data_IF_664646811684
#
_entry.id   IF_664646811684
#
_cell.length_a   1.000
_cell.length_b   1.000
_cell.length_c   1.000
_cell.angle_alpha   90.00
_cell.angle_beta   90.00
_cell.angle_gamma   90.00
#
_symmetry.space_group_name_H-M   'P 1'
#
loop_
_entity.id
_entity.type
_entity.pdbx_description
1 polymer ?
#
# COMPACT_ATOMS: atom_id res chain seq x y z
N UNK A 1 19.26 19.36 6.16
CA UNK A 1 17.89 19.65 5.97
C UNK A 1 17.97 19.34 4.54
N UNK A 2 17.67 18.65 3.96
CA UNK A 2 17.60 18.08 2.26
C UNK A 2 16.07 18.48 1.76
N UNK A 3 15.92 18.64 0.28
CA UNK A 3 14.75 18.79 -0.32
C UNK A 3 14.33 17.29 -1.09
N UNK A 4 13.37 16.09 -0.50
CA UNK A 4 12.99 14.97 -1.12
C UNK A 4 11.63 15.11 -1.82
N UNK A 5 11.73 14.35 -2.89
CA UNK A 5 10.73 13.79 -3.49
C UNK A 5 10.40 12.16 -3.52
N UNK A 6 9.44 12.25 -3.04
CA UNK A 6 8.72 10.45 -2.59
C UNK A 6 7.67 10.45 -3.79
N UNK A 7 8.05 9.64 -4.59
CA UNK A 7 6.80 9.06 -5.87
C UNK A 7 5.74 8.15 -5.44
N UNK A 8 4.77 8.24 -4.88
CA UNK A 8 3.23 7.62 -4.72
C UNK A 8 3.36 7.92 -3.22
N UNK A 9 1.65 8.23 -2.54
CA UNK A 9 1.45 7.79 -1.00
C UNK A 9 0.47 6.98 -0.68
N UNK A 10 1.21 5.60 -1.36
CA UNK A 10 0.64 4.15 -0.92
C UNK A 10 1.39 4.25 0.61
N UNK A 11 1.29 2.67 0.87
CA UNK A 11 1.69 2.56 2.74
C UNK A 11 3.64 3.16 2.81
N UNK A 12 4.19 2.72 2.23
CA UNK A 12 6.07 2.47 1.84
C UNK A 12 5.94 3.94 1.63
N UNK A 13 5.74 4.44 0.49
CA UNK A 13 6.18 6.10 0.26
C UNK A 13 5.45 6.90 1.46
N UNK A 14 4.29 6.95 2.02
CA UNK A 14 4.28 7.40 3.06
C UNK A 14 4.85 7.17 4.57
N UNK A 15 5.37 6.08 4.86
CA UNK A 15 5.90 6.17 5.79
C UNK A 15 7.39 6.43 5.41
N UNK A 16 8.02 6.39 4.36
CA UNK A 16 9.27 7.20 3.97
C UNK A 16 9.15 8.49 4.17
N UNK A 17 8.10 8.58 3.74
CA UNK A 17 8.27 10.40 4.03
C UNK A 17 8.12 10.87 5.44
N UNK A 18 7.23 10.23 6.42
CA UNK A 18 7.07 10.76 7.48
C UNK A 18 8.28 10.60 8.34
N UNK A 19 9.21 9.32 7.95
CA UNK A 19 10.15 9.19 8.44
C UNK A 19 11.41 10.36 8.38
N UNK A 20 11.32 10.62 7.02
CA UNK A 20 12.33 12.00 6.56
C UNK A 20 12.04 12.83 6.88
N UNK A 21 10.57 13.36 7.01
CA UNK A 21 9.95 14.63 7.89
C UNK A 21 10.35 14.76 9.26
N UNK A 22 10.04 13.09 10.11
CA UNK A 22 10.57 13.59 11.21
C UNK A 22 12.45 13.40 11.48
N UNK A 23 13.01 13.11 10.44
CA UNK A 23 14.56 13.52 10.57
C UNK A 23 14.88 15.28 10.43
N UNK A 24 14.00 15.61 9.89
CA UNK A 24 14.02 17.98 9.45
C UNK A 24 14.38 17.23 7.94
N UNK A 25 14.04 16.72 7.31
CA UNK A 25 13.83 17.17 5.71
C UNK A 25 12.76 17.72 5.50
N UNK A 26 12.87 18.25 3.82
CA UNK A 26 11.66 19.02 3.28
C UNK A 26 11.08 18.00 2.46
N UNK A 27 10.28 16.91 2.78
CA UNK A 27 9.18 16.40 1.81
C UNK A 27 8.35 16.21 1.22
N UNK A 28 7.99 16.53 -0.12
CA UNK A 28 6.72 16.28 -1.22
C UNK A 28 6.61 15.17 -1.59
N UNK A 29 5.59 14.83 -1.31
CA UNK A 29 4.90 13.21 -2.00
C UNK A 29 3.92 13.38 -2.99
N UNK A 30 3.98 13.46 -4.66
CA UNK A 30 2.81 13.66 -5.40
C UNK A 30 2.55 11.95 -5.50
N UNK A 31 1.52 11.96 -5.45
CA UNK A 31 0.58 11.39 -6.01
C UNK A 31 -0.67 11.24 -6.98
N UNK A 32 -0.24 9.97 -7.93
CA UNK A 32 -1.42 10.03 -9.49
C UNK A 32 -2.74 9.94 -9.03
N UNK A 33 -3.09 9.18 -7.91
CA UNK A 33 -4.48 8.88 -7.70
C UNK A 33 -5.39 10.81 -6.53
N UNK A 34 -5.85 11.07 -7.78
CA UNK A 34 -6.01 12.91 -7.63
C UNK A 34 -7.23 13.05 -5.82
N UNK A 35 -8.20 11.81 -5.67
CA UNK A 35 -8.96 11.95 -5.34
C UNK A 35 -8.46 11.56 -3.60
N UNK A 36 -8.41 12.54 -2.77
CA UNK A 36 -8.64 12.88 -1.31
C UNK A 36 -8.97 11.49 -0.25
N UNK A 37 -8.56 10.80 0.36
CA UNK A 37 -9.27 9.78 1.48
C UNK A 37 -10.95 10.60 2.00
N UNK A 38 -11.86 9.83 1.99
CA UNK A 38 -13.28 10.19 2.71
C UNK A 38 -12.81 10.35 4.17
N UNK A 39 -13.82 11.23 4.72
CA UNK A 39 -13.25 10.99 6.38
C UNK A 39 -14.07 10.06 6.93
N UNK A 40 -14.93 9.49 6.42
CA UNK A 40 -15.45 8.22 7.17
C UNK A 40 -15.11 6.90 6.57
N UNK A 41 -14.31 6.34 7.43
CA UNK A 41 -13.68 4.97 7.13
C UNK A 41 -14.86 3.66 5.83
N UNK A 42 -16.17 3.87 6.08
CA UNK A 42 -16.87 3.11 5.41
C UNK A 42 -17.18 3.86 3.71
N UNK A 43 -16.92 4.82 3.78
CA UNK A 43 -17.03 5.33 1.91
C UNK A 43 -15.56 5.40 1.55
N UNK A 44 -14.62 5.47 2.70
CA UNK A 44 -12.69 5.31 1.91
C UNK A 44 -12.87 4.06 1.44
N UNK A 45 -13.53 3.11 2.23
CA UNK A 45 -13.62 1.88 1.67
C UNK A 45 -14.03 1.64 0.16
N UNK A 46 -15.54 1.77 0.29
CA UNK A 46 -16.09 1.09 -0.54
C UNK A 46 -16.30 2.31 -1.73
N UNK A 47 -16.14 3.29 -1.77
CA UNK A 47 -16.55 4.76 -2.48
C UNK A 47 -15.42 4.95 -3.39
N UNK A 48 -14.10 5.20 -2.79
CA UNK A 48 -13.18 6.12 -2.83
C UNK A 48 -11.95 5.32 -3.77
N UNK A 49 -11.93 5.75 -5.34
CA UNK A 49 -11.19 5.20 -6.27
C UNK A 49 -9.73 5.49 -6.23
N UNK A 50 -8.92 4.06 -5.90
CA UNK A 50 -7.48 4.73 -6.43
C UNK A 50 -7.17 3.45 -7.22
N UNK A 51 -6.93 3.85 -7.96
CA UNK A 51 -6.69 3.07 -9.62
C UNK A 51 -4.89 2.54 -9.11
N UNK A 52 -4.08 3.06 -8.14
CA UNK A 52 -2.75 2.81 -7.67
C UNK A 52 -2.89 1.49 -7.27
N UNK A 53 -3.70 1.46 -6.30
CA UNK A 53 -3.88 0.85 -5.20
C UNK A 53 -5.10 -0.32 -5.11
N UNK A 54 -5.07 -1.13 -6.55
CA UNK A 54 -6.70 -2.18 -6.61
C UNK A 54 -6.47 -3.11 -5.26
N UNK A 55 -5.51 -3.31 -4.88
CA UNK A 55 -5.59 -4.47 -3.21
C UNK A 55 -6.50 -3.87 -2.39
N UNK A 56 -6.40 -2.35 -2.49
CA UNK A 56 -7.48 -2.01 -1.09
C UNK A 56 -9.16 -1.85 -1.29
N UNK A 57 -9.32 -2.84 -2.36
CA UNK A 57 -10.84 -3.74 -2.38
C UNK A 57 -10.58 -5.02 -2.47
N UNK A 58 -9.24 -5.88 -2.40
CA UNK A 58 -9.20 -7.18 -1.71
C UNK A 58 -9.38 -7.07 0.10
N UNK A 59 -10.88 -8.00 -0.22
CA UNK A 59 -11.15 -8.16 1.65
C UNK A 59 -10.01 -9.17 1.97
N UNK A 60 -9.43 -8.50 2.79
CA UNK A 60 -7.75 -10.09 3.42
C UNK A 60 -8.91 -10.92 4.20
N UNK A 61 -9.54 -11.54 3.18
CA UNK A 61 -10.31 -12.85 4.12
C UNK A 61 -9.57 -13.69 4.42
N UNK A 62 -9.56 -14.10 5.54
CA UNK A 62 -8.45 -15.04 5.83
C UNK A 62 -9.17 -16.44 5.43
N UNK A 63 -8.38 -17.20 4.90
CA UNK A 63 -8.49 -18.91 4.57
C UNK A 63 -9.07 -19.42 5.78
N UNK A 64 -10.23 -19.96 5.62
CA UNK A 64 -10.73 -20.77 6.44
C UNK A 64 -9.37 -22.03 6.49
N UNK A 65 -9.64 -22.52 8.10
CA UNK A 65 -8.60 -24.03 8.47
C UNK A 65 -8.92 -24.77 7.43
N UNK A 66 -8.48 -25.48 6.28
CA UNK A 66 -9.08 -26.76 5.73
C UNK A 66 -9.27 -27.20 4.83
N UNK A 67 -8.94 -26.16 3.83
CA UNK A 67 -9.17 -26.03 2.34
C UNK A 67 -7.67 -26.86 1.84
N UNK A 68 -7.85 -27.86 1.30
CA UNK A 68 -6.93 -29.09 0.66
C UNK A 68 -6.63 -28.46 -0.43
N UNK A 69 -5.26 -27.42 -0.65
CA UNK A 69 -4.82 -27.26 -1.73
C UNK A 69 -3.77 -27.27 -2.74
N UNK A 70 -3.31 -27.58 -3.38
CA UNK A 70 -1.35 -28.75 -3.50
C UNK A 70 -0.74 -27.80 -3.48
N UNK A 71 0.55 -28.02 -3.04
CA UNK A 71 1.80 -27.33 -2.30
C UNK A 71 1.81 -26.34 -3.13
N UNK A 72 2.61 -25.22 -2.15
CA UNK A 72 2.90 -24.11 -3.37
C UNK A 72 4.12 -24.34 -4.08
N UNK A 73 4.29 -23.80 -5.49
CA UNK A 73 5.13 -23.92 -6.72
C UNK A 73 6.57 -23.15 -6.06
N UNK A 74 6.97 -22.67 -4.95
CA UNK A 74 7.66 -21.84 -4.76
C UNK A 74 9.21 -22.54 -4.53
N UNK A 75 8.94 -23.81 -4.11
CA UNK A 75 10.30 -25.04 -3.78
C UNK A 75 10.82 -25.53 -4.94
N UNK A 76 10.49 -25.28 -6.59
CA UNK A 76 10.80 -25.65 -8.07
C UNK A 76 11.52 -24.21 -7.96
N UNK A 77 11.71 -22.91 -7.27
CA UNK A 77 12.63 -21.97 -7.95
C UNK A 77 13.90 -21.43 -7.01
N UNK A 78 13.86 -22.18 -6.03
CA UNK A 78 15.28 -22.15 -5.03
C UNK A 78 15.81 -23.12 -5.01
N UNK A 79 16.55 -24.08 -5.64
CA UNK A 79 16.82 -25.68 -5.39
C UNK A 79 17.47 -25.92 -6.46
N UNK A 80 18.54 -25.80 -7.16
CA UNK A 80 19.88 -26.11 -7.94
C UNK A 80 21.06 -25.78 -7.33
#
# INVERSE_FOLDING_TARGET
MATILVLGAALGGLQTALLLAADGHDVTVPERDADPAPADAESARSRWRRPGIPQLRLTHLPRPAGSSWPRPIWRAWWGS
#
